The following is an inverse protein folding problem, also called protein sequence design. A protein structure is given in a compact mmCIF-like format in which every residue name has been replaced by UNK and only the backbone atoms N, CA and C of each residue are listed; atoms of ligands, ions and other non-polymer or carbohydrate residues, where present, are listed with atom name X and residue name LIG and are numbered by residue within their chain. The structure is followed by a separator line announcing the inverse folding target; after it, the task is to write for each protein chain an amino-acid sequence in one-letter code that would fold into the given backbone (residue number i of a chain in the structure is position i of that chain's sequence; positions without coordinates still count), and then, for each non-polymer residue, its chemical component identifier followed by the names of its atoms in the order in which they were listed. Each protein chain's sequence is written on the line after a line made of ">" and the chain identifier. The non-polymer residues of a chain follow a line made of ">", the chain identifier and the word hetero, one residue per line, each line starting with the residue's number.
data_IF_280005318559
#
_entry.id   IF_280005318559
#
_cell.length_a   1.000
_cell.length_b   1.000
_cell.length_c   1.000
_cell.angle_alpha   90.00
_cell.angle_beta   90.00
_cell.angle_gamma   90.00
#
_symmetry.space_group_name_H-M   'P 1'
#
loop_
_entity.id
_entity.type
_entity.pdbx_description
1 polymer ?
#
# COMPACT_ATOMS: atom_id res chain seq x y z
N UNK A 1 -28.45 -2.80 -35.31
CA UNK A 1 -27.31 -2.97 -34.59
C UNK A 1 -25.76 -2.97 -35.82
N UNK A 2 -25.11 -2.24 -35.42
CA UNK A 2 -23.87 -1.97 -36.85
C UNK A 2 -23.42 -4.08 -36.31
N UNK A 3 -22.45 -3.79 -37.94
CA UNK A 3 -22.21 -5.11 -38.11
C UNK A 3 -20.72 -5.01 -37.75
N UNK A 4 -20.19 -5.76 -36.28
CA UNK A 4 -19.02 -5.44 -36.13
C UNK A 4 -17.95 -6.27 -37.01
N UNK A 5 -18.64 -7.36 -37.46
CA UNK A 5 -17.67 -8.41 -38.73
C UNK A 5 -17.30 -7.88 -39.84
N UNK A 6 -17.89 -6.49 -40.42
CA UNK A 6 -18.06 -5.68 -41.59
C UNK A 6 -16.29 -5.24 -42.07
N UNK A 7 -15.62 -5.54 -42.92
CA UNK A 7 -14.76 -5.25 -43.19
C UNK A 7 -14.29 -3.30 -43.19
N UNK A 8 -15.71 -2.65 -43.51
CA UNK A 8 -15.26 -1.43 -42.97
C UNK A 8 -15.13 -1.06 -41.50
N UNK A 9 -15.86 -1.89 -41.16
CA UNK A 9 -15.70 -1.53 -39.62
C UNK A 9 -14.42 -2.15 -39.25
N UNK A 10 -14.39 -2.85 -39.56
CA UNK A 10 -12.66 -3.40 -38.86
C UNK A 10 -11.58 -2.45 -39.49
N UNK A 11 -11.32 -2.10 -40.21
CA UNK A 11 -10.36 -1.44 -41.10
C UNK A 11 -10.78 -0.15 -39.99
N UNK A 12 -12.09 0.34 -39.47
CA UNK A 12 -11.96 1.87 -38.81
C UNK A 12 -11.39 1.27 -37.10
N UNK A 13 -11.72 0.43 -37.11
CA UNK A 13 -11.43 0.29 -35.63
C UNK A 13 -9.62 -0.27 -35.13
N UNK A 14 -9.02 -0.69 -36.66
CA UNK A 14 -7.17 -0.74 -36.36
C UNK A 14 -7.50 0.68 -36.88
N UNK A 15 -7.41 1.88 -37.20
CA UNK A 15 -7.04 3.27 -37.04
C UNK A 15 -7.45 3.63 -35.92
N UNK A 16 -8.48 3.55 -35.57
CA UNK A 16 -8.75 3.80 -33.72
C UNK A 16 -7.96 3.42 -32.74
N UNK A 17 -7.54 2.45 -33.13
CA UNK A 17 -6.77 1.35 -32.08
C UNK A 17 -4.94 1.83 -31.98
N UNK A 18 -4.75 1.91 -33.58
CA UNK A 18 -3.28 2.07 -33.76
C UNK A 18 -3.42 3.85 -32.92
N UNK A 19 -4.11 4.73 -33.26
CA UNK A 19 -3.86 6.12 -32.45
C UNK A 19 -4.33 5.88 -31.36
N UNK A 20 -5.21 4.88 -30.45
CA UNK A 20 -5.39 4.82 -29.00
C UNK A 20 -4.27 4.13 -28.20
N UNK A 21 -3.41 3.22 -29.04
CA UNK A 21 -2.44 3.10 -28.91
C UNK A 21 -0.94 3.85 -28.62
N UNK A 22 -0.71 4.57 -29.35
CA UNK A 22 0.02 6.18 -29.60
C UNK A 22 -0.31 7.23 -28.24
N UNK A 23 -1.54 7.10 -28.54
CA UNK A 23 -1.94 8.36 -27.06
C UNK A 23 -1.23 7.54 -25.63
N UNK A 24 -2.05 6.11 -25.64
CA UNK A 24 -1.70 5.51 -24.69
C UNK A 24 -0.20 5.51 -24.30
N UNK A 25 0.55 5.10 -25.39
CA UNK A 25 2.27 5.24 -24.65
C UNK A 25 2.63 6.57 -24.38
N UNK A 26 2.43 7.54 -24.72
CA UNK A 26 2.71 8.74 -24.59
C UNK A 26 2.24 9.07 -23.23
N UNK A 27 0.78 8.67 -22.70
CA UNK A 27 0.49 8.64 -21.08
C UNK A 27 1.12 8.21 -20.14
N UNK A 28 1.90 6.75 -20.74
CA UNK A 28 3.17 6.47 -19.89
C UNK A 28 4.11 6.43 -19.70
N UNK A 29 4.72 7.19 -21.08
CA UNK A 29 5.80 7.56 -21.00
C UNK A 29 6.14 9.17 -20.08
N UNK A 30 4.67 9.30 -20.26
CA UNK A 30 4.84 11.06 -18.72
C UNK A 30 4.40 10.51 -17.45
N UNK A 31 3.92 9.79 -17.06
CA UNK A 31 3.94 9.09 -16.13
C UNK A 31 5.44 8.27 -15.43
N UNK A 32 6.16 7.64 -16.34
CA UNK A 32 7.12 7.37 -16.45
C UNK A 32 8.42 8.31 -16.12
N UNK A 33 8.15 9.63 -16.53
CA UNK A 33 9.41 10.33 -16.48
C UNK A 33 9.16 11.50 -15.50
N UNK A 34 7.38 11.35 -15.03
CA UNK A 34 7.44 11.82 -13.50
C UNK A 34 7.76 11.20 -12.36
N UNK A 35 8.26 9.98 -12.63
CA UNK A 35 8.38 9.28 -11.69
C UNK A 35 9.85 8.66 -11.84
N UNK A 36 10.86 9.19 -12.42
CA UNK A 36 12.19 9.09 -12.64
C UNK A 36 13.21 9.54 -11.37
N UNK A 37 12.70 10.89 -10.68
CA UNK A 37 13.37 10.95 -9.22
C UNK A 37 13.05 10.31 -8.61
N UNK A 38 12.57 9.53 -8.18
CA UNK A 38 12.24 8.43 -7.54
C UNK A 38 13.16 7.04 -7.83
N UNK A 39 13.15 7.04 -8.47
CA UNK A 39 13.95 5.38 -9.08
C UNK A 39 15.66 6.07 -8.84
N UNK A 40 15.72 7.09 -9.93
CA UNK A 40 17.33 8.53 -9.27
C UNK A 40 17.50 8.35 -8.14
N UNK A 41 16.67 8.31 -7.28
CA UNK A 41 16.83 8.01 -5.72
C UNK A 41 17.76 6.75 -5.28
N UNK A 42 17.25 5.71 -5.93
CA UNK A 42 17.56 4.48 -5.82
C UNK A 42 19.39 4.44 -6.25
N UNK A 43 19.11 4.71 -7.57
CA UNK A 43 20.83 4.41 -8.04
C UNK A 43 21.74 5.80 -7.86
N UNK A 44 21.18 6.63 -7.13
CA UNK A 44 22.36 7.38 -6.42
C UNK A 44 22.35 6.89 -4.70
N UNK A 45 21.97 5.18 -4.52
CA UNK A 45 22.28 5.30 -2.95
C UNK A 45 21.42 6.23 -2.40
N UNK A 46 20.59 7.31 -2.38
CA UNK A 46 19.72 7.99 -1.15
C UNK A 46 19.05 6.95 -0.94
N UNK A 47 18.35 5.86 -1.53
CA UNK A 47 17.30 5.13 -0.35
C UNK A 47 17.96 3.91 -0.90
N UNK A 48 17.64 3.00 0.35
CA UNK A 48 18.24 1.72 0.91
C UNK A 48 17.39 0.14 0.01
N UNK A 49 17.81 -0.34 -0.43
CA UNK A 49 17.36 -1.36 -2.00
C UNK A 49 16.26 -2.24 -0.69
N UNK A 50 15.35 -2.67 -0.97
CA UNK A 50 14.34 -4.05 -0.50
C UNK A 50 13.82 -4.64 -1.49
N UNK A 51 14.14 -6.00 -1.47
CA UNK A 51 13.63 -7.29 -2.08
C UNK A 51 12.31 -6.56 -2.70
N UNK A 52 11.25 -6.12 -2.22
CA UNK A 52 9.88 -5.91 -2.70
C UNK A 52 10.46 -5.12 -4.57
N UNK A 53 11.34 -4.27 -4.31
CA UNK A 53 11.44 -3.08 -5.20
C UNK A 53 12.07 -3.45 -6.65
N UNK A 54 12.27 -5.05 -6.51
CA UNK A 54 12.85 -5.68 -7.86
C UNK A 54 11.44 -6.08 -8.21
N UNK A 55 10.31 -5.72 -7.99
CA UNK A 55 8.94 -6.20 -9.14
C UNK A 55 8.48 -5.09 -9.10
N UNK A 56 8.65 -3.96 -8.55
CA UNK A 56 8.20 -2.49 -8.82
C UNK A 56 9.15 -2.18 -9.80
N UNK A 57 10.03 -2.38 -9.70
CA UNK A 57 11.17 -2.14 -11.38
C UNK A 57 10.91 -3.08 -12.76
N UNK A 58 10.66 -3.92 -12.56
CA UNK A 58 10.15 -5.00 -13.40
C UNK A 58 9.13 -4.74 -13.91
N UNK A 59 8.06 -4.50 -13.66
CA UNK A 59 7.05 -4.18 -13.43
C UNK A 59 6.70 -3.13 -14.46
N UNK A 60 7.47 -1.74 -14.21
CA UNK A 60 7.79 -0.69 -14.83
C UNK A 60 8.23 -0.65 -16.00
N UNK A 61 9.29 -1.43 -16.13
CA UNK A 61 10.65 -1.57 -17.35
C UNK A 61 9.53 -2.14 -18.44
N UNK A 62 9.36 -3.41 -18.14
CA UNK A 62 8.92 -4.53 -18.89
C UNK A 62 7.49 -4.09 -19.47
N UNK A 63 6.68 -3.24 -19.04
CA UNK A 63 5.48 -2.74 -19.61
C UNK A 63 6.14 -1.17 -20.36
N UNK A 64 6.78 -0.49 -19.76
CA UNK A 64 7.63 0.34 -21.25
C UNK A 64 8.13 -0.77 -22.29
N UNK A 65 8.54 -1.23 -22.15
CA UNK A 65 9.51 -2.35 -23.42
C UNK A 65 7.70 -2.92 -24.14
N UNK A 66 7.14 -3.59 -23.24
CA UNK A 66 5.75 -3.91 -24.40
C UNK A 66 5.01 -2.83 -25.43
N UNK A 67 4.78 -1.85 -24.31
CA UNK A 67 4.35 -0.16 -25.16
C UNK A 67 5.34 -0.20 -26.39
N UNK A 68 5.91 -0.03 -26.14
CA UNK A 68 7.30 0.34 -27.45
C UNK A 68 7.16 -0.85 -28.46
N UNK A 69 7.57 -2.20 -28.32
CA UNK A 69 7.10 -3.27 -28.94
C UNK A 69 5.83 -3.63 -29.38
N UNK A 70 4.86 -2.62 -28.98
CA UNK A 70 3.25 -2.61 -29.74
C UNK A 70 3.53 -1.40 -30.68
N UNK A 71 3.92 -0.36 -30.36
CA UNK A 71 4.34 0.76 -31.41
C UNK A 71 5.00 0.36 -32.94
N UNK A 72 6.26 -0.30 -32.33
CA UNK A 72 6.94 -1.00 -33.38
C UNK A 72 6.15 -2.22 -34.24
N UNK A 73 5.22 -2.78 -33.52
CA UNK A 73 4.64 -3.39 -34.15
C UNK A 73 3.34 -2.44 -35.12
N UNK A 74 2.74 -1.69 -34.81
CA UNK A 74 1.67 -0.62 -35.68
C UNK A 74 2.08 0.19 -36.60
N UNK A 75 3.53 0.56 -36.67
CA UNK A 75 4.28 1.47 -37.46
C UNK A 75 5.50 1.22 -38.14
N UNK A 76 5.72 -0.25 -38.24
CA UNK A 76 7.21 -0.98 -38.84
C UNK A 76 6.14 -0.78 -40.35
N UNK A 77 6.86 -0.67 -41.19
CA UNK A 77 7.04 -0.68 -42.47
C UNK A 77 7.65 -1.57 -43.49
N UNK A 78 8.70 -2.35 -43.00
CA UNK A 78 9.57 -2.97 -43.36
C UNK A 78 9.11 -4.59 -42.64
N UNK A 79 10.02 -5.95 -43.67
CA UNK A 79 9.68 -7.24 -43.10
C UNK A 79 10.58 -7.23 -41.70
N UNK A 80 9.43 -7.95 -40.68
CA UNK A 80 10.35 -8.45 -39.49
C UNK A 80 9.67 -9.63 -39.08
N UNK A 81 9.93 -10.35 -37.83
CA UNK A 81 9.44 -11.24 -37.93
C UNK A 81 8.24 -11.03 -36.34
N UNK A 82 7.40 -10.60 -36.77
CA UNK A 82 5.70 -10.98 -36.58
C UNK A 82 5.51 -11.47 -35.07
N UNK A 83 6.09 -12.58 -35.65
CA UNK A 83 5.54 -13.71 -34.18
C UNK A 83 6.53 -13.24 -33.10
N UNK A 84 7.69 -13.12 -32.67
CA UNK A 84 8.83 -12.70 -32.39
C UNK A 84 8.11 -11.34 -31.47
N UNK A 85 7.85 -10.65 -32.29
CA UNK A 85 7.08 -9.62 -31.57
C UNK A 85 6.21 -9.38 -30.98
N UNK A 86 4.85 -9.88 -31.75
CA UNK A 86 3.74 -10.14 -30.84
C UNK A 86 4.05 -11.29 -29.68
N UNK A 87 4.67 -12.07 -29.59
CA UNK A 87 5.08 -13.26 -28.55
C UNK A 87 5.51 -12.20 -27.34
N UNK A 88 6.58 -11.35 -27.36
CA UNK A 88 7.05 -10.53 -26.52
C UNK A 88 6.08 -9.78 -26.24
N UNK A 89 5.47 -8.84 -26.77
CA UNK A 89 4.35 -8.42 -26.08
C UNK A 89 3.71 -8.71 -25.47
N UNK A 90 3.04 -10.02 -25.69
CA UNK A 90 1.73 -10.91 -25.54
C UNK A 90 2.30 -11.19 -23.64
N UNK A 91 3.60 -12.33 -23.26
CA UNK A 91 4.27 -12.21 -22.51
C UNK A 91 4.35 -10.70 -21.43
N UNK A 92 5.03 -9.99 -22.03
CA UNK A 92 5.80 -8.89 -21.66
C UNK A 92 4.57 -7.76 -21.09
N UNK A 93 3.21 -7.70 -21.71
CA UNK A 93 2.20 -7.17 -21.28
C UNK A 93 1.12 -7.96 -20.30
N UNK A 94 1.23 -9.17 -20.60
CA UNK A 94 0.32 -10.03 -19.29
C UNK A 94 1.19 -10.41 -17.84
N UNK A 95 2.24 -10.33 -18.26
CA UNK A 95 3.73 -10.70 -16.89
C UNK A 95 3.45 -8.86 -16.28
N UNK A 96 3.37 -7.64 -16.97
CA UNK A 96 3.13 -6.57 -16.23
C UNK A 96 2.28 -6.49 -15.40
N UNK A 97 1.25 -7.42 -15.82
CA UNK A 97 -0.69 -7.29 -14.85
C UNK A 97 -0.26 -8.30 -13.89
N UNK A 98 0.99 -9.21 -14.10
CA UNK A 98 0.77 -10.34 -13.14
C UNK A 98 1.68 -9.70 -12.22
N UNK A 99 2.98 -8.66 -12.20
CA UNK A 99 4.10 -8.09 -12.07
C UNK A 99 3.15 -7.05 -10.80
N UNK A 100 2.27 -6.33 -11.12
CA UNK A 100 1.41 -5.29 -11.02
C UNK A 100 0.69 -5.54 -9.70
N UNK A 101 -0.02 -6.83 -10.01
CA UNK A 101 -0.88 -7.37 -8.91
C UNK A 101 0.12 -7.99 -7.84
N UNK A 102 1.48 -8.84 -8.24
CA UNK A 102 1.97 -9.09 -7.10
C UNK A 102 2.67 -8.08 -6.49
N UNK A 103 2.74 -6.85 -6.76
CA UNK A 103 3.25 -5.51 -5.83
C UNK A 103 1.88 -5.32 -4.67
N UNK A 104 1.15 -5.39 -5.36
CA UNK A 104 -0.27 -4.92 -4.65
C UNK A 104 -0.68 -6.20 -3.62
N UNK A 105 -0.48 -7.46 -3.66
CA UNK A 105 -0.06 -8.28 -2.98
C UNK A 105 0.49 -8.07 -1.32
N UNK A 106 1.58 -7.75 -2.16
CA UNK A 106 2.83 -7.76 -0.93
C UNK A 106 2.56 -7.01 0.29
N UNK A 107 1.98 -5.75 0.07
CA UNK A 107 1.72 -5.07 0.69
C UNK A 107 0.14 -5.39 1.57
N UNK A 108 -0.30 -6.79 1.46
CA UNK A 108 -1.76 -7.37 2.14
C UNK A 108 -0.94 -8.09 2.88
N UNK A 109 -0.06 -8.94 2.47
CA UNK A 109 0.81 -9.97 3.16
C UNK A 109 1.32 -8.84 4.47
N UNK A 110 1.83 -8.03 4.18
CA UNK A 110 2.28 -7.13 5.68
C UNK A 110 1.18 -6.47 5.88
N UNK A 111 -0.07 -6.17 5.56
CA UNK A 111 -1.14 -5.46 6.22
C UNK A 111 -1.80 -6.60 7.05
N UNK A 112 -1.70 -7.81 6.91
CA UNK A 112 -1.95 -9.12 7.41
C UNK A 112 -0.83 -9.88 8.50
N UNK A 113 0.18 -8.65 9.01
CA UNK A 113 1.23 -9.43 9.65
C UNK A 113 2.25 -10.68 9.35
N UNK A 114 2.43 -10.51 8.18
CA UNK A 114 2.81 -11.66 7.64
C UNK A 114 2.08 -12.99 8.27
N UNK A 115 0.64 -13.12 8.49
CA UNK A 115 -0.09 -14.34 8.60
C UNK A 115 0.26 -15.41 7.80
N UNK A 116 1.02 -16.51 7.75
CA UNK A 116 1.53 -18.03 7.68
C UNK A 116 0.34 -18.49 6.17
N UNK A 117 -0.83 -18.58 6.35
CA UNK A 117 -1.81 -18.69 6.18
C UNK A 117 -2.72 -17.94 4.83
N UNK A 118 -2.52 -16.54 5.33
CA UNK A 118 -2.49 -15.82 4.00
C UNK A 118 -1.94 -15.75 3.34
N UNK A 119 -0.16 -15.26 3.94
CA UNK A 119 0.71 -15.58 2.64
C UNK A 119 0.79 -16.48 1.96
N UNK A 120 0.70 -17.77 2.52
CA UNK A 120 0.41 -19.04 1.56
C UNK A 120 -0.40 -18.89 0.75
N UNK A 121 -1.89 -18.50 0.64
CA UNK A 121 -2.58 -18.65 -0.42
C UNK A 121 -2.47 -17.63 -1.49
N UNK A 122 -1.94 -16.56 -1.14
CA UNK A 122 -1.08 -15.30 -1.86
C UNK A 122 -0.03 -15.77 -2.93
N UNK A 123 0.66 -16.80 -2.01
CA UNK A 123 1.31 -16.91 -2.62
C UNK A 123 1.44 -18.57 -3.55
N UNK A 124 0.17 -18.61 -3.76
CA UNK A 124 0.03 -20.02 -4.54
C UNK A 124 -1.13 -19.13 -5.94
N UNK A 125 -1.62 -18.67 -5.36
CA UNK A 125 -2.17 -17.58 -6.40
C UNK A 125 -1.56 -16.66 -7.36
N UNK A 126 -0.30 -16.46 -6.56
CA UNK A 126 0.70 -15.49 -7.09
C UNK A 126 1.29 -16.83 -8.22
N UNK A 127 2.04 -18.17 -7.94
CA UNK A 127 2.40 -19.10 -8.63
C UNK A 127 1.24 -19.39 -10.06
N UNK A 128 -0.02 -19.82 -9.88
CA UNK A 128 -1.34 -20.10 -10.75
C UNK A 128 -1.61 -19.00 -11.82
N UNK A 129 -0.80 -18.05 -11.40
CA UNK A 129 -1.32 -16.70 -12.07
C UNK A 129 0.01 -16.87 -13.14
N UNK A 130 1.50 -16.97 -12.91
CA UNK A 130 2.41 -16.85 -13.77
C UNK A 130 2.48 -18.31 -14.34
N UNK A 131 2.06 -19.53 -13.91
CA UNK A 131 1.63 -20.87 -14.98
C UNK A 131 0.91 -20.04 -15.87
N UNK A 132 -0.21 -19.18 -15.65
CA UNK A 132 -0.58 -19.35 -16.93
C UNK A 132 -0.25 -18.14 -18.20
N UNK A 133 -0.13 -17.06 -17.44
CA UNK A 133 1.37 -16.63 -18.35
C UNK A 133 2.15 -16.76 -19.08
N UNK A 134 3.03 -17.65 -18.51
CA UNK A 134 3.81 -18.60 -19.15
C UNK A 134 3.08 -19.76 -20.55
N UNK A 135 2.06 -20.66 -20.10
CA UNK A 135 1.40 -21.34 -20.67
C UNK A 135 0.20 -20.70 -22.03
N UNK A 136 0.41 -18.99 -21.68
CA UNK A 136 -0.44 -18.13 -22.68
C UNK A 136 -0.29 -18.33 -23.72
N UNK A 137 1.18 -18.11 -24.02
CA UNK A 137 1.61 -18.27 -25.75
C UNK A 137 1.50 -19.35 -26.81
N UNK A 138 0.11 -18.84 -26.88
CA UNK A 138 -0.75 -19.31 -27.94
C UNK A 138 -1.15 -18.10 -28.72
N UNK A 139 -0.33 -17.53 -29.53
CA UNK A 139 -0.73 -16.67 -30.21
C UNK A 139 0.45 -17.03 -31.53
N UNK A 140 -0.39 -16.83 -32.80
CA UNK A 140 0.52 -17.21 -34.41
C UNK A 140 0.21 -15.65 -35.13
N UNK A 141 1.24 -14.54 -35.59
CA UNK A 141 1.36 -13.38 -36.38
C UNK A 141 2.20 -13.20 -37.98
N UNK A 142 1.72 -13.24 -38.61
CA UNK A 142 2.43 -13.35 -40.11
C UNK A 142 2.10 -11.77 -40.63
N UNK A 143 4.00 -11.94 -41.18
CA UNK A 143 3.45 -10.28 -42.21
C UNK A 143 2.63 -10.31 -42.91
N UNK A 144 2.20 -9.52 -43.23
CA UNK A 144 0.94 -9.32 -44.58
C UNK A 144 1.74 -8.24 -45.65
N UNK A 145 2.03 -8.23 -47.21
CA UNK A 145 2.76 -7.62 -48.04
C UNK A 145 1.47 -6.04 -47.84
N UNK A 146 2.27 -5.07 -47.68
CA UNK A 146 1.02 -4.33 -47.96
C UNK A 146 0.28 -4.20 -46.47
N UNK A 147 0.49 -4.54 -45.26
CA UNK A 147 -0.96 -4.14 -44.07
C UNK A 147 0.31 -3.79 -43.18
N UNK A 148 1.24 -4.91 -43.05
CA UNK A 148 2.19 -5.17 -41.90
C UNK A 148 1.73 -6.34 -41.45
N UNK A 149 2.56 -5.94 -39.72
CA UNK A 149 2.31 -7.19 -38.98
C UNK A 149 0.87 -7.87 -38.50
N UNK A 150 0.00 -9.05 -39.22
CA UNK A 150 -1.23 -9.08 -38.82
C UNK A 150 -1.38 -10.55 -37.55
N UNK A 151 -2.11 -10.49 -37.11
CA UNK A 151 -2.46 -11.65 -35.83
C UNK A 151 -3.37 -12.93 -36.65
N UNK A 152 -2.92 -14.25 -37.26
CA UNK A 152 -3.76 -15.12 -38.05
C UNK A 152 -4.82 -15.86 -37.13
N UNK A 153 -3.92 -16.12 -36.12
CA UNK A 153 -5.06 -17.50 -35.09
C UNK A 153 -4.23 -16.78 -33.45
N UNK A 154 -5.40 -16.71 -32.62
CA UNK A 154 -4.91 -16.40 -31.21
C UNK A 154 -6.19 -17.41 -30.54
N UNK A 155 -5.86 -17.93 -29.37
CA UNK A 155 -6.68 -18.84 -28.60
C UNK A 155 -7.27 -17.76 -27.35
N UNK A 156 -8.23 -16.98 -28.10
CA UNK A 156 -8.89 -16.10 -26.83
C UNK A 156 -9.24 -16.25 -25.65
N UNK A 157 -9.71 -18.18 -26.22
CA UNK A 157 -10.26 -19.14 -24.77
C UNK A 157 -9.06 -18.59 -23.42
N UNK A 158 -7.52 -18.70 -23.62
CA UNK A 158 -6.83 -18.66 -22.88
C UNK A 158 -6.32 -17.55 -22.31
N UNK A 159 -5.98 -16.71 -23.14
CA UNK A 159 -6.03 -15.00 -22.66
C UNK A 159 -7.52 -14.78 -21.88
N UNK A 160 -8.84 -15.52 -22.08
CA UNK A 160 -9.69 -14.95 -21.37
C UNK A 160 -9.59 -15.10 -20.06
N UNK A 161 -9.00 -16.84 -19.65
CA UNK A 161 -8.56 -16.92 -18.53
C UNK A 161 -7.35 -16.87 -17.98
N UNK A 162 -6.14 -16.22 -18.30
CA UNK A 162 -5.15 -15.33 -17.38
C UNK A 162 -6.12 -13.93 -17.46
N UNK A 163 -6.87 -13.42 -17.89
CA UNK A 163 -7.82 -11.63 -17.10
C UNK A 163 -8.75 -11.90 -16.68
N UNK A 164 -9.50 -13.17 -16.79
CA UNK A 164 -10.27 -13.53 -15.47
C UNK A 164 -9.50 -13.80 -14.36
N UNK A 165 -8.61 -14.78 -14.32
CA UNK A 165 -7.50 -15.13 -13.25
C UNK A 165 -7.05 -13.96 -12.67
N UNK A 166 -6.38 -12.90 -13.57
CA UNK A 166 -6.16 -11.62 -12.93
C UNK A 166 -7.01 -10.92 -11.95
N UNK A 167 -8.57 -10.73 -12.61
CA UNK A 167 -9.99 -10.12 -12.02
C UNK A 167 -9.61 -10.78 -10.91
N UNK A 168 -9.85 -12.46 -10.68
CA UNK A 168 -9.92 -12.82 -9.03
C UNK A 168 -9.00 -12.82 -8.25
N UNK A 169 -7.91 -12.71 -8.69
CA UNK A 169 -6.71 -11.94 -7.82
C UNK A 169 -6.89 -10.86 -7.16
N UNK A 170 -7.32 -10.07 -7.95
CA UNK A 170 -7.15 -8.25 -7.43
C UNK A 170 -8.39 -8.66 -6.85
N UNK A 171 -9.68 -8.96 -6.89
CA UNK A 171 -10.66 -8.86 -6.27
C UNK A 171 -10.61 -9.71 -4.65
N UNK A 172 -9.91 -10.81 -5.11
CA UNK A 172 -9.16 -11.30 -3.39
C UNK A 172 -8.32 -10.95 -2.99
N UNK A 173 -7.54 -9.84 -3.01
CA UNK A 173 -6.67 -8.77 -2.50
C UNK A 173 -7.42 -7.82 -1.95
N UNK A 174 -8.33 -7.10 -2.99
CA UNK A 174 -9.06 -5.90 -2.55
C UNK A 174 -10.08 -6.36 -1.39
N UNK A 175 -10.88 -7.29 -1.85
CA UNK A 175 -11.76 -7.94 0.03
C UNK A 175 -10.89 -8.22 1.01
N UNK A 176 -9.29 -9.09 0.99
CA UNK A 176 -8.18 -9.17 2.08
C UNK A 176 -8.16 -7.59 2.73
N UNK A 177 -8.02 -6.98 1.79
CA UNK A 177 -7.58 -5.56 2.66
C UNK A 177 -9.15 -5.00 2.68
N UNK A 178 -10.02 -4.72 2.24
CA UNK A 178 -11.49 -4.35 2.58
C UNK A 178 -11.86 -4.94 4.37
N UNK A 179 -11.42 -6.43 4.37
CA UNK A 179 -12.10 -6.81 5.73
C UNK A 179 -11.34 -6.24 6.37
N UNK A 180 -10.06 -6.22 6.52
CA UNK A 180 -8.96 -6.29 7.44
C UNK A 180 -8.95 -4.48 7.74
N UNK A 181 -9.48 -3.86 6.69
CA UNK A 181 -9.97 -2.48 6.98
C UNK A 181 -11.62 -2.08 8.02
N UNK A 182 -12.71 -2.56 8.12
CA UNK A 182 -13.62 -2.74 8.25
C UNK A 182 -13.52 -3.78 9.69
N UNK A 183 -12.99 -4.79 10.01
CA UNK A 183 -12.84 -5.32 11.07
C UNK A 183 -11.60 -4.60 12.04
N UNK A 184 -10.58 -3.43 11.51
CA UNK A 184 -9.72 -2.74 12.38
C UNK A 184 -10.89 -1.77 13.54
N UNK A 185 -12.10 -1.64 13.29
CA UNK A 185 -12.95 -0.44 14.08
C UNK A 185 -13.30 -1.89 15.43
N UNK A 186 -13.27 -3.28 15.20
CA UNK A 186 -13.49 -3.94 16.49
C UNK A 186 -12.19 -4.34 17.19
N UNK A 187 -11.35 -3.87 18.29
CA UNK A 187 -10.67 -4.12 19.14
C UNK A 187 -9.59 -5.18 18.88
N UNK A 188 -8.60 -5.17 17.55
CA UNK A 188 -7.60 -5.11 17.11
C UNK A 188 -6.79 -3.88 16.20
N UNK A 189 -6.94 -3.06 16.99
CA UNK A 189 -6.11 -2.12 16.56
C UNK A 189 -4.49 -1.42 17.55
N UNK A 190 -4.17 -2.91 17.80
CA UNK A 190 -3.18 -2.61 18.98
C UNK A 190 -1.94 -3.08 18.00
N UNK A 191 -1.99 -4.03 16.91
CA UNK A 191 -1.26 -4.91 15.65
C UNK A 191 -0.09 -3.59 14.78
N UNK A 192 -1.20 -2.47 14.47
CA UNK A 192 -0.59 -1.42 13.34
C UNK A 192 -0.39 -0.46 14.34
N UNK A 193 0.64 0.09 14.30
CA UNK A 193 1.32 0.85 15.34
C UNK A 193 0.10 2.44 15.37
N UNK A 194 -0.68 2.50 16.34
CA UNK A 194 -1.06 3.78 17.31
C UNK A 194 -1.09 5.23 16.84
N UNK A 195 -1.16 4.82 14.80
CA UNK A 195 -2.10 6.42 14.40
C UNK A 195 -2.99 6.16 13.48
N UNK A 196 -4.16 7.38 13.77
CA UNK A 196 -4.98 7.23 12.04
C UNK A 196 -4.09 7.30 11.25
N UNK A 197 -2.98 7.94 11.07
CA UNK A 197 -2.29 8.21 10.08
C UNK A 197 -2.33 6.62 9.29
N UNK A 198 -1.80 5.97 9.65
CA UNK A 198 -1.87 4.55 9.10
C UNK A 198 -3.30 4.21 8.34
N UNK A 199 -4.02 4.49 8.87
CA UNK A 199 -5.41 4.04 8.81
C UNK A 199 -5.98 4.89 7.58
N UNK A 200 -5.71 6.03 7.71
CA UNK A 200 -6.01 7.24 6.66
C UNK A 200 -5.15 6.92 5.22
N UNK A 201 -4.28 6.50 5.26
CA UNK A 201 -3.14 6.30 3.64
C UNK A 201 -3.83 4.67 3.80
N UNK A 202 -3.91 3.68 4.25
CA UNK A 202 -4.85 2.34 4.02
C UNK A 202 -6.01 2.87 3.40
N UNK A 203 -7.02 3.32 3.79
CA UNK A 203 -8.45 4.41 3.11
C UNK A 203 -7.99 4.85 1.63
N UNK A 204 -6.81 5.75 1.25
CA UNK A 204 -6.53 6.01 0.44
C UNK A 204 -5.51 4.93 -0.32
N UNK A 205 -5.43 4.00 0.08
CA UNK A 205 -4.58 2.92 -0.38
C UNK A 205 -5.53 1.83 -1.02
N UNK A 206 -7.03 1.80 -0.27
CA UNK A 206 -7.83 0.88 -1.15
C UNK A 206 -8.16 1.21 -2.70
N UNK A 207 -8.01 2.79 -2.62
CA UNK A 207 -8.59 3.12 -4.18
C UNK A 207 -8.22 2.82 -5.23
N UNK A 208 -6.99 2.24 -4.71
CA UNK A 208 -5.84 1.82 -5.73
C UNK A 208 -5.92 0.16 -6.39
N UNK A 209 -6.44 -0.34 -5.40
CA UNK A 209 -6.90 -1.94 -5.58
C UNK A 209 -8.50 -1.90 -5.93
N UNK A 210 -8.99 -0.99 -6.12
CA UNK A 210 -10.98 -1.23 -6.72
C UNK A 210 -10.50 -0.55 -7.77
N UNK A 211 -9.43 0.42 -8.32
CA UNK A 211 -9.14 1.22 -10.10
C UNK A 211 -8.29 -0.21 -10.23
N UNK A 212 -7.72 -0.79 -9.85
CA UNK A 212 -6.91 -1.92 -10.57
C UNK A 212 -8.06 -2.65 -10.85
N UNK A 213 -8.97 -3.39 -10.12
CA UNK A 213 -9.73 -4.51 -10.48
C UNK A 213 -11.19 -3.40 -11.62
N UNK A 214 -11.48 -2.74 -11.43
CA UNK A 214 -12.10 -1.71 -12.49
C UNK A 214 -11.42 -2.17 -13.14
N UNK A 215 -10.66 -1.69 -13.95
CA UNK A 215 -9.73 -1.68 -14.83
C UNK A 215 -9.77 -3.21 -15.69
N UNK A 216 -9.02 -4.36 -14.80
CA UNK A 216 -9.14 -5.35 -15.47
C UNK A 216 -10.27 -6.25 -15.35
N UNK A 217 -11.53 -5.95 -15.01
CA UNK A 217 -13.23 -6.08 -15.17
C UNK A 217 -13.57 -5.43 -16.34
N UNK A 218 -13.42 -4.46 -16.50
CA UNK A 218 -13.64 -3.95 -18.31
C UNK A 218 -12.97 -4.33 -19.26
N UNK A 219 -11.55 -4.73 -19.30
CA UNK A 219 -10.75 -5.97 -19.84
C UNK A 219 -11.52 -7.05 -20.26
N UNK A 220 -12.19 -7.81 -19.42
CA UNK A 220 -12.26 -9.16 -19.04
C UNK A 220 -13.66 -9.31 -19.74
N UNK A 221 -14.24 -8.21 -19.53
CA UNK A 221 -15.83 -7.56 -20.01
C UNK A 221 -15.81 -7.55 -21.87
N UNK A 222 -15.12 -7.25 -22.32
CA UNK A 222 -14.97 -6.81 -23.55
C UNK A 222 -14.08 -8.24 -24.15
N UNK A 223 -13.30 -8.71 -23.70
CA UNK A 223 -12.09 -9.77 -23.94
C UNK A 223 -13.90 -11.33 -23.90
N UNK A 224 -14.77 -11.51 -23.28
CA UNK A 224 -15.71 -12.16 -23.42
C UNK A 224 -16.73 -11.53 -24.25
N UNK A 225 -17.00 -10.55 -24.40
CA UNK A 225 -17.85 -10.52 -25.56
C UNK A 225 -17.97 -10.79 -26.94
N UNK A 226 -16.43 -10.90 -27.23
CA UNK A 226 -15.77 -11.52 -28.25
C UNK A 226 -16.80 -10.81 -29.55
N UNK A 227 -16.78 -9.47 -30.10
CA UNK A 227 -17.06 -9.14 -30.84
C UNK A 227 -16.58 -8.54 -32.33
N UNK A 228 -15.30 -8.60 -31.94
CA UNK A 228 -14.48 -9.28 -33.00
C UNK A 228 -12.26 -8.77 -32.55
N UNK A 229 -11.76 -9.20 -33.29
CA UNK A 229 -10.03 -9.52 -32.93
C UNK A 229 -9.26 -8.57 -32.06
N UNK A 230 -10.03 -6.72 -32.57
CA UNK A 230 -9.12 -5.78 -32.16
C UNK A 230 -10.16 -5.03 -30.89
N UNK A 231 -11.65 -5.29 -31.30
CA UNK A 231 -12.01 -4.74 -29.97
C UNK A 231 -12.06 -5.96 -28.35
N UNK A 232 -11.72 -6.78 -28.64
CA UNK A 232 -11.93 -8.09 -27.81
C UNK A 232 -10.44 -7.58 -26.76
N UNK A 233 -9.42 -6.75 -27.42
CA UNK A 233 -7.92 -6.37 -26.41
C UNK A 233 -7.83 -5.41 -26.36
N UNK A 234 -8.65 -3.98 -26.92
CA UNK A 234 -8.54 -2.79 -27.05
C UNK A 234 -8.70 -2.24 -25.40
N UNK A 235 -8.70 -2.72 -24.72
CA UNK A 235 -9.34 -2.74 -23.24
C UNK A 235 -7.99 -3.24 -22.44
N UNK A 236 -7.13 -4.48 -22.87
CA UNK A 236 -6.38 -4.94 -22.13
C UNK A 236 -4.83 -4.11 -21.98
N UNK A 237 -4.54 -2.98 -22.76
CA UNK A 237 -3.39 -2.32 -23.01
C UNK A 237 -3.76 -0.99 -21.69
N UNK A 238 -4.86 -0.30 -21.74
CA UNK A 238 -5.43 0.11 -20.91
C UNK A 238 -5.21 0.00 -19.41
N UNK A 239 -6.04 -1.45 -19.49
CA UNK A 239 -5.88 -2.08 -17.96
C UNK A 239 -4.42 -2.49 -17.15
N UNK A 240 -4.14 -3.02 -18.23
CA UNK A 240 -2.18 -3.18 -17.90
C UNK A 240 -2.32 -1.62 -17.25
N UNK A 241 -1.80 -0.60 -18.16
CA UNK A 241 -1.26 0.97 -17.80
C UNK A 241 -1.94 1.15 -16.64
N UNK A 242 -3.11 1.03 -16.37
CA UNK A 242 -3.87 1.39 -15.57
C UNK A 242 -3.35 0.44 -14.18
N UNK A 243 -3.47 -0.58 -14.09
CA UNK A 243 -3.11 -1.53 -12.65
C UNK A 243 -1.50 -1.39 -12.47
N UNK A 244 -0.92 -1.14 -13.82
CA UNK A 244 0.33 -0.88 -13.16
C UNK A 244 0.88 0.75 -12.62
N UNK A 245 0.16 1.71 -13.39
CA UNK A 245 0.58 3.02 -12.67
C UNK A 245 -0.10 3.03 -11.14
N UNK A 246 -1.38 2.22 -10.98
CA UNK A 246 -2.10 1.98 -9.43
C UNK A 246 -0.79 1.40 -8.59
N UNK A 247 -0.40 -0.02 -9.07
CA UNK A 247 0.70 -0.49 -8.30
C UNK A 247 1.73 0.18 -7.67
N UNK A 248 2.25 0.74 -8.70
CA UNK A 248 3.69 1.63 -8.79
C UNK A 248 3.30 3.22 -7.69
N UNK A 249 2.44 3.85 -7.97
CA UNK A 249 2.24 4.68 -7.07
C UNK A 249 1.79 4.46 -5.71
N UNK A 250 1.41 3.17 -5.41
CA UNK A 250 0.80 3.12 -3.80
C UNK A 250 2.20 2.34 -3.65
N UNK A 251 3.32 1.87 -3.92
CA UNK A 251 4.70 1.62 -3.90
C UNK A 251 5.02 2.76 -3.22
N UNK A 252 5.50 3.95 -4.11
CA UNK A 252 6.30 4.90 -3.96
C UNK A 252 5.20 5.49 -2.57
N UNK A 253 4.32 5.93 -2.51
CA UNK A 253 3.23 6.39 -1.58
C UNK A 253 4.32 5.44 -0.41
N UNK A 254 3.98 4.35 -0.15
CA UNK A 254 4.50 4.00 0.90
C UNK A 254 6.02 4.17 1.52
N UNK A 255 6.89 3.80 0.30
CA UNK A 255 8.60 3.81 0.38
C UNK A 255 8.71 5.70 0.74
N UNK A 256 7.93 6.64 0.43
CA UNK A 256 8.38 7.65 0.94
C UNK A 256 8.04 8.05 2.30
N UNK A 257 6.62 7.03 2.55
CA UNK A 257 6.40 7.13 4.26
C UNK A 257 7.36 6.36 5.12
N UNK A 258 7.90 5.52 4.91
CA UNK A 258 9.07 4.37 5.41
C UNK A 258 10.28 5.70 5.63
N UNK A 259 10.70 6.55 4.73
CA UNK A 259 12.00 7.15 4.18
C UNK A 259 11.83 8.05 5.54
N UNK A 260 10.02 8.91 6.15
CA UNK A 260 10.07 9.80 6.38
C UNK A 260 9.77 9.95 8.40
N UNK A 261 9.70 8.71 8.44
CA UNK A 261 10.30 7.85 9.89
C UNK A 261 11.15 7.01 10.18
N UNK A 262 12.04 7.48 10.99
CA UNK A 262 12.09 7.77 12.51
C UNK A 262 12.89 9.20 12.50
N UNK A 263 13.10 9.92 11.73
CA UNK A 263 14.06 11.00 11.74
C UNK A 263 13.79 12.37 12.06
N UNK A 264 12.06 12.70 12.18
CA UNK A 264 11.42 13.83 12.13
C UNK A 264 10.89 13.53 13.78
N UNK A 265 11.63 12.73 14.66
CA UNK A 265 11.33 13.25 16.23
C UNK A 265 12.44 13.36 16.31
N UNK A 266 13.82 13.42 16.08
CA UNK A 266 15.45 13.97 16.11
C UNK A 266 14.84 15.83 16.47
N UNK A 267 14.44 16.13 17.14
CA UNK A 267 14.28 17.13 17.60
C UNK A 267 15.35 18.56 17.08
N UNK A 268 14.82 19.32 16.50
CA UNK A 268 15.92 20.59 16.18
C UNK A 268 16.14 21.45 17.41
N UNK A 269 17.08 21.32 18.13
CA UNK A 269 16.63 22.21 19.26
C UNK A 269 18.46 22.73 18.59
N UNK A 270 17.92 24.12 17.47
CA UNK A 270 19.30 24.37 17.27
C UNK A 270 19.21 25.49 18.46
N UNK A 271 19.68 25.09 19.64
CA UNK A 271 20.37 26.30 20.81
C UNK A 271 21.70 27.23 20.40
N UNK A 272 21.34 28.10 19.42
CA UNK A 272 22.43 29.18 19.57
C UNK A 272 22.67 30.16 21.17
N UNK A 273 23.86 29.55 21.13
CA UNK A 273 24.73 29.86 21.87
C UNK A 273 24.69 31.77 21.90
N UNK A 274 23.99 32.65 22.39
CA UNK A 274 24.31 34.12 22.00
C UNK A 274 25.69 34.14 23.23
N UNK A 275 27.19 34.86 23.27
CA UNK A 275 28.02 35.28 23.94
C UNK A 275 27.45 36.64 24.34
N UNK A 276 26.91 37.27 25.18
CA UNK A 276 27.09 38.35 25.67
C UNK A 276 28.18 39.13 26.70
N UNK A 277 28.42 39.69 26.78
CA UNK A 277 29.40 40.42 27.74
C UNK A 277 28.97 41.16 29.02
N UNK A 278 29.66 41.27 30.01
CA UNK A 278 29.55 42.45 31.28
C UNK A 278 28.05 42.18 32.07
N UNK A 279 28.16 41.55 33.48
CA UNK A 279 29.23 42.81 34.51
C UNK A 279 29.67 42.08 35.72
N UNK A 280 30.40 42.71 36.87
CA UNK A 280 30.79 42.87 37.60
C UNK A 280 30.45 42.33 39.00
N UNK A 281 31.27 41.11 39.75
CA UNK A 281 30.62 40.68 41.44
C UNK A 281 32.03 39.93 41.66
N UNK A 282 32.34 40.59 42.97
CA UNK A 282 33.71 39.96 43.68
C UNK A 282 33.99 38.41 43.71
N UNK A 283 35.36 37.57 44.29
CA UNK A 283 35.00 36.42 44.65
C UNK A 283 35.23 36.33 45.81
N UNK A 284 34.47 34.68 46.49
CA UNK A 284 34.58 34.12 47.73
C UNK A 284 35.15 33.15 47.50
N UNK A 285 36.01 32.62 48.34
CA UNK A 285 37.00 31.37 48.93
C UNK A 285 36.06 30.61 49.17
N UNK A 286 36.37 29.32 48.48
CA UNK A 286 36.02 28.08 49.10
C UNK A 286 36.57 26.37 48.40
N UNK A 287 37.22 25.58 49.13
CA UNK A 287 38.74 24.72 48.86
C UNK A 287 37.58 23.68 48.41
N UNK A 288 37.71 23.00 47.27
CA UNK A 288 37.63 21.71 46.65
C UNK A 288 38.87 21.15 46.00
N UNK A 289 39.17 20.04 47.23
CA UNK A 289 39.92 18.94 47.54
C UNK A 289 39.49 17.75 46.08
N UNK A 290 40.60 17.05 45.73
CA UNK A 290 41.01 16.03 45.14
C UNK A 290 39.81 15.79 43.94
N UNK A 291 40.80 15.08 42.95
CA UNK A 291 39.80 14.69 41.53
C UNK A 291 39.98 13.02 41.53
N UNK A 292 39.17 12.62 40.69
CA UNK A 292 38.83 11.25 40.18
C UNK A 292 37.87 10.29 40.65
N UNK A 293 36.97 9.90 40.15
CA UNK A 293 36.33 9.06 39.35
C UNK A 293 35.70 9.60 38.27
N UNK A 294 35.56 8.84 36.93
CA UNK A 294 34.61 9.01 36.04
C UNK A 294 33.65 8.26 36.84
N UNK A 295 32.58 8.56 36.50
CA UNK A 295 30.63 8.33 36.48
C UNK A 295 30.25 8.68 35.56
N UNK A 296 29.44 7.97 34.99
CA UNK A 296 28.60 8.43 33.42
C UNK A 296 27.33 9.03 34.08
N UNK A 297 27.42 10.20 34.52
CA UNK A 297 25.99 10.70 35.19
C UNK A 297 24.77 10.33 34.02
N UNK A 298 24.28 9.61 33.72
CA UNK A 298 22.52 9.64 33.28
C UNK A 298 21.93 10.32 33.71
N UNK A 299 21.53 11.57 33.10
CA UNK A 299 20.40 12.36 34.10
C UNK A 299 19.47 11.84 33.18
N UNK A 300 18.63 11.37 34.17
CA UNK A 300 16.98 10.92 33.94
C UNK A 300 15.85 11.77 33.84
N UNK A 301 16.04 13.00 32.59
CA UNK A 301 14.71 14.16 33.52
C UNK A 301 13.13 13.66 32.80
N UNK A 302 13.09 13.52 34.50
CA UNK A 302 11.67 12.65 34.44
C UNK A 302 10.93 13.79 34.35
N UNK A 303 9.90 13.41 32.69
CA UNK A 303 8.98 14.11 32.95
C UNK A 303 7.35 14.09 33.82
N UNK A 304 7.61 14.61 34.43
CA UNK A 304 6.35 15.05 35.59
C UNK A 304 5.18 15.65 35.17
N UNK A 305 4.51 14.87 34.35
CA UNK A 305 3.39 15.68 33.40
C UNK A 305 2.49 16.17 34.64
N UNK A 306 2.77 17.63 34.81
CA UNK A 306 1.25 18.31 35.69
C UNK A 306 -0.04 17.93 34.77
N UNK A 307 -0.90 17.04 35.66
CA UNK A 307 -2.15 17.35 35.27
C UNK A 307 -2.69 18.70 35.73
N UNK A 308 -3.65 19.30 34.68
CA UNK A 308 -3.98 20.14 35.16
C UNK A 308 -5.61 19.66 35.92
N UNK A 309 -5.43 20.39 37.49
CA UNK A 309 -5.69 20.47 38.65
C UNK A 309 -7.50 20.61 37.93
N UNK A 310 -8.20 19.69 38.28
CA UNK A 310 -9.62 19.15 39.09
C UNK A 310 -10.27 19.77 39.74
N UNK A 311 -10.23 21.07 39.96
CA UNK A 311 -10.46 21.67 41.52
C UNK A 311 -12.38 21.46 42.30
N UNK A 312 -12.22 20.05 42.05
CA UNK A 312 -13.99 19.34 42.33
C UNK A 312 -13.76 18.29 43.46
N UNK A 313 -12.23 17.68 43.94
CA UNK A 313 -12.34 16.39 44.92
C UNK A 313 -12.36 17.05 46.11
N UNK A 314 -11.50 18.37 46.58
CA UNK A 314 -11.04 18.77 47.56
C UNK A 314 -11.75 19.34 48.79
N UNK A 315 -13.23 19.11 48.76
CA UNK A 315 -14.54 19.87 49.80
C UNK A 315 -14.83 18.66 50.19
N UNK A 316 -15.14 17.45 49.95
CA UNK A 316 -15.93 16.34 50.47
C UNK A 316 -15.09 15.78 51.50
N UNK A 317 -14.05 15.43 51.87
CA UNK A 317 -13.09 14.86 52.36
C UNK A 317 -12.79 15.44 53.89
N UNK A 318 -13.37 16.92 53.77
CA UNK A 318 -12.51 17.45 54.91
C UNK A 318 -14.32 18.19 55.80
N UNK A 319 -15.17 17.65 55.35
CA UNK A 319 -16.29 17.51 55.80
C UNK A 319 -16.99 16.52 56.22
N UNK A 320 -16.79 15.45 56.38
CA UNK A 320 -16.57 14.37 56.84
C UNK A 320 -16.01 13.71 57.96
N UNK A 321 -14.87 14.24 58.20
CA UNK A 321 -13.61 14.01 59.41
C UNK A 321 -14.41 14.61 60.60
N UNK A 322 -14.90 16.22 60.20
CA UNK A 322 -15.52 17.15 61.14
C UNK A 322 -17.00 17.04 61.72
N UNK A 323 -17.81 15.97 60.92
CA UNK A 323 -19.22 15.31 62.18
C UNK A 323 -18.58 14.11 62.63
N UNK A 324 -17.71 12.86 62.18
CA UNK A 324 -17.55 11.78 62.69
C UNK A 324 -16.57 12.06 64.54
N UNK A 325 -16.40 13.44 64.91
CA UNK A 325 -15.59 13.75 65.63
C UNK A 325 -16.54 14.04 67.14
N UNK A 326 -17.80 14.86 66.20
CA UNK A 326 -19.07 15.21 67.55
C UNK A 326 -19.96 14.49 67.90
N UNK A 327 -19.89 13.28 67.04
CA UNK A 327 -21.17 12.21 67.43
C UNK A 327 -20.94 11.28 68.27
N UNK A 328 -18.90 10.82 68.38
CA UNK A 328 -18.95 9.72 69.17
C UNK A 328 -18.80 10.49 70.76
N UNK A 329 -19.00 11.59 70.92
CA UNK A 329 -18.91 12.01 72.53
C UNK A 329 -20.33 11.86 73.18
N UNK A 330 -21.68 11.72 72.02
CA UNK A 330 -22.43 11.89 72.85
C UNK A 330 -23.36 10.62 73.23
N UNK A 331 -22.65 9.18 72.85
CA UNK A 331 -23.60 7.79 73.10
C UNK A 331 -22.58 6.97 73.08
N UNK A 332 -22.07 7.41 74.87
CA UNK A 332 -21.53 6.34 75.49
C UNK A 332 -22.88 6.21 76.54
N UNK A 333 -23.41 5.41 76.41
CA UNK A 333 -24.90 5.00 77.32
C UNK A 333 -25.79 4.24 76.79
N UNK A 334 -26.10 3.21 77.56
CA UNK A 334 -27.52 2.38 77.05
C UNK A 334 -26.93 1.41 76.33
N UNK A 335 -26.59 0.21 77.15
CA UNK A 335 -26.89 -0.84 77.12
C UNK A 335 -27.59 -2.43 76.29
N UNK A 336 -27.21 -3.39 76.53
CA UNK A 336 -27.86 -5.03 76.54
C UNK A 336 -28.37 -5.55 75.21
N UNK A 337 -28.05 -6.98 74.95
CA UNK A 337 -28.54 -7.99 74.55
C UNK A 337 -28.49 -7.55 72.81
N UNK A 338 -28.42 -8.81 72.04
CA UNK A 338 -29.09 -10.38 71.79
C UNK A 338 -28.23 -11.01 70.51
N UNK A 339 -28.11 -12.31 70.82
CA UNK A 339 -27.82 -13.40 69.58
C UNK A 339 -28.24 -12.92 68.46
N UNK A 340 -27.85 -14.26 67.21
CA UNK A 340 -28.14 -15.14 67.01
C UNK A 340 -28.11 -14.73 65.01
N UNK A 341 -26.70 -15.35 64.68
CA UNK A 341 -27.07 -16.66 63.45
C UNK A 341 -27.20 -16.99 61.97
N UNK A 342 -26.58 -17.38 61.42
CA UNK A 342 -27.00 -18.47 60.28
C UNK A 342 -26.50 -17.76 59.13
N UNK A 343 -25.69 -18.04 58.06
CA UNK A 343 -25.28 -19.20 56.92
C UNK A 343 -26.03 -18.97 56.05
N UNK A 344 -25.10 -19.05 54.79
CA UNK A 344 -24.99 -19.89 53.45
C UNK A 344 -26.76 -20.70 52.54
N UNK A 345 -26.10 -19.44 51.56
CA UNK A 345 -26.55 -20.38 50.22
C UNK A 345 -26.04 -19.69 49.37
N UNK A 346 -25.33 -19.54 47.98
CA UNK A 346 -25.86 -20.66 46.84
C UNK A 346 -24.83 -20.93 46.33
N UNK A 347 -24.32 -22.20 46.04
CA UNK A 347 -23.67 -23.20 44.69
C UNK A 347 -25.02 -23.43 44.00
N UNK A 348 -24.88 -23.02 42.87
CA UNK A 348 -25.09 -23.45 41.64
C UNK A 348 -25.08 -23.02 40.32
#
# INVERSE_FOLDING_TARGET
>A
MPDWQSPQEIQKEAVIFTKFMHSLLGLYIYEWFLSLDFDWAFITGKKAFRWPMIFYFANRYLLLFALIGIAIALDTTEEINCQALFTFNQIAGDAAVGLASINLSIRTMAVWSQNRIIVGVLALVILGHWSLILQGVQLTAMWVPGVGCAITDTNNKILAAIFIYSMCFDLLVLLLNTYKLFGINSKAGQAMGTSRIGKMIFEDGLIYFVIAFLANLIATIFMLMNLNSIMSVIFNVPAAIGSTIVACRAVRRLSNFTNQGPEVYASHSSGTAFRGNATRGLPTIGNVSHGAQTGVHVQMETFTRAEQGNDADYKYDQKVKGQLTSERVLRGDASTEMDIDLEAKAAL
#
